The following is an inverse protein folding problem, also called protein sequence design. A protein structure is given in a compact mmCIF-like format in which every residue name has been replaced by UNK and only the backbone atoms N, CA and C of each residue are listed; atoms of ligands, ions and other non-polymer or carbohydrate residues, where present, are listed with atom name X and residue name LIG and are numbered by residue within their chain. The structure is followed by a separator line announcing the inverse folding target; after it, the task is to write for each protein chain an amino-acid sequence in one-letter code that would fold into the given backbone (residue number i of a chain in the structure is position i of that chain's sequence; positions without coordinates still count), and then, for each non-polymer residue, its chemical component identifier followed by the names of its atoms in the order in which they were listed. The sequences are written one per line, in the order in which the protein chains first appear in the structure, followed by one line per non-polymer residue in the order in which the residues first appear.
data_IF_488690584865
#
_entry.id   IF_488690584865
#
_cell.length_a   1.000
_cell.length_b   1.000
_cell.length_c   1.000
_cell.angle_alpha   90.00
_cell.angle_beta   90.00
_cell.angle_gamma   90.00
#
_symmetry.space_group_name_H-M   'P 1'
#
loop_
_entity.id
_entity.type
_entity.pdbx_description
1 polymer ?
#
# COMPACT_ATOMS: atom_id res chain seq x y z
N UNK A 1 38.94 24.83 -12.71
CA UNK A 1 38.28 24.73 -13.97
C UNK A 1 37.08 25.74 -14.02
N UNK A 2 36.69 26.22 -15.09
CA UNK A 2 35.93 26.76 -15.72
C UNK A 2 35.06 26.12 -16.65
N UNK A 3 34.02 26.16 -16.47
CA UNK A 3 33.09 24.91 -17.06
C UNK A 3 32.04 25.62 -18.07
N UNK A 4 32.30 25.76 -19.41
CA UNK A 4 31.91 26.13 -20.51
C UNK A 4 30.16 26.55 -20.46
N UNK A 5 29.47 25.43 -20.28
CA UNK A 5 28.14 24.90 -20.09
C UNK A 5 27.40 25.56 -18.88
N UNK A 6 28.17 26.38 -17.98
CA UNK A 6 27.90 27.05 -17.17
C UNK A 6 28.15 28.92 -17.28
N UNK A 7 28.88 28.64 -18.49
CA UNK A 7 29.33 30.58 -18.87
C UNK A 7 27.92 30.70 -19.48
N UNK A 8 27.74 32.27 -19.48
CA UNK A 8 27.22 32.65 -20.77
C UNK A 8 27.49 34.51 -20.93
N UNK A 9 27.98 34.77 -22.20
CA UNK A 9 28.09 36.38 -22.27
C UNK A 9 27.01 37.09 -21.63
N UNK A 10 27.45 38.05 -20.62
CA UNK A 10 26.70 39.07 -19.74
C UNK A 10 27.30 40.05 -19.42
N UNK A 11 26.11 40.94 -19.52
CA UNK A 11 26.57 42.25 -18.43
C UNK A 11 27.44 42.43 -17.05
N UNK A 12 28.25 43.25 -16.67
CA UNK A 12 28.47 43.59 -15.16
C UNK A 12 27.12 43.52 -14.38
N UNK A 13 25.90 44.88 -15.02
CA UNK A 13 25.11 45.14 -14.49
C UNK A 13 24.17 43.69 -14.07
N UNK A 14 24.04 42.73 -15.04
CA UNK A 14 22.95 41.70 -15.29
C UNK A 14 23.32 40.78 -14.05
N UNK A 15 25.11 40.29 -14.29
CA UNK A 15 25.47 39.27 -13.69
C UNK A 15 25.77 39.68 -11.62
N UNK A 16 26.49 41.12 -12.00
CA UNK A 16 26.70 41.85 -10.12
C UNK A 16 26.07 42.84 -9.55
N UNK A 17 24.53 43.32 -10.43
CA UNK A 17 24.00 44.73 -10.47
C UNK A 17 24.42 46.34 -10.34
N UNK A 18 25.95 45.86 -10.82
CA UNK A 18 26.56 47.26 -10.74
C UNK A 18 27.66 47.22 -11.81
N UNK A 19 28.54 48.46 -12.58
CA UNK A 19 29.38 48.39 -13.62
C UNK A 19 30.95 48.09 -13.39
N UNK A 20 31.23 48.34 -11.72
CA UNK A 20 32.87 48.05 -11.31
C UNK A 20 32.27 47.31 -9.79
N UNK A 21 31.49 47.30 -8.84
CA UNK A 21 31.30 46.24 -8.23
C UNK A 21 30.08 45.71 -8.09
N UNK A 22 30.12 45.03 -6.71
CA UNK A 22 28.51 44.62 -6.28
C UNK A 22 27.49 44.96 -5.99
N UNK A 23 26.50 45.07 -6.27
CA UNK A 23 25.29 45.27 -5.51
C UNK A 23 24.37 44.32 -5.80
N UNK A 24 23.98 43.68 -4.17
CA UNK A 24 23.22 43.08 -3.92
C UNK A 24 21.58 42.90 -4.13
N UNK A 25 21.37 44.59 -3.57
CA UNK A 25 20.13 44.88 -3.96
C UNK A 25 19.44 45.59 -5.08
N UNK A 26 20.32 45.39 -6.40
CA UNK A 26 19.79 45.59 -7.21
C UNK A 26 18.78 44.53 -8.42
N UNK A 27 17.18 44.70 -8.23
CA UNK A 27 16.58 43.83 -8.68
C UNK A 27 16.64 43.05 -10.10
N UNK A 28 17.70 44.12 -10.38
CA UNK A 28 17.48 43.88 -11.80
C UNK A 28 19.30 42.66 -12.30
N UNK A 29 19.69 42.05 -11.24
CA UNK A 29 20.72 41.23 -11.43
C UNK A 29 20.47 40.29 -10.48
N UNK A 30 21.00 39.54 -11.12
CA UNK A 30 21.22 37.72 -11.09
C UNK A 30 21.88 37.27 -9.34
N UNK A 31 22.45 38.49 -9.00
CA UNK A 31 23.05 38.28 -7.81
C UNK A 31 22.02 38.68 -6.98
N UNK A 32 21.31 39.59 -6.70
CA UNK A 32 19.72 39.83 -6.31
C UNK A 32 19.03 38.17 -5.63
N UNK A 33 18.60 37.91 -6.84
CA UNK A 33 17.82 37.14 -6.72
C UNK A 33 18.84 35.60 -5.37
N UNK A 34 19.96 35.10 -6.06
CA UNK A 34 20.99 34.15 -5.72
C UNK A 34 21.57 34.25 -4.71
N UNK A 35 21.70 35.76 -3.65
CA UNK A 35 21.98 36.20 -1.76
C UNK A 35 20.28 35.73 -1.76
N UNK A 36 19.75 36.01 -1.84
CA UNK A 36 18.40 35.46 -1.06
C UNK A 36 18.27 34.12 -1.29
N UNK A 37 18.16 33.38 -2.33
CA UNK A 37 18.18 31.96 -2.88
C UNK A 37 19.43 31.44 -1.20
N UNK A 38 20.64 31.70 -1.36
CA UNK A 38 21.73 31.40 -0.78
C UNK A 38 21.29 31.06 1.06
N UNK A 39 20.87 32.99 1.15
CA UNK A 39 20.20 32.99 2.50
C UNK A 39 18.87 32.40 2.88
N UNK A 40 18.36 31.89 2.40
CA UNK A 40 17.27 30.90 2.69
C UNK A 40 17.72 29.73 2.81
N UNK A 41 18.28 29.02 1.87
CA UNK A 41 19.28 27.73 2.57
C UNK A 41 20.21 27.63 3.50
N UNK A 42 20.46 28.91 3.35
CA UNK A 42 21.36 28.41 5.32
C UNK A 42 20.21 28.75 6.16
N UNK A 43 19.02 29.27 6.04
CA UNK A 43 17.87 28.87 7.41
C UNK A 43 17.37 27.33 7.05
N UNK A 44 17.20 27.21 5.97
CA UNK A 44 16.02 26.30 5.84
C UNK A 44 17.30 24.97 5.34
N UNK A 45 18.20 24.49 6.40
CA UNK A 45 18.98 23.20 5.69
C UNK A 45 18.37 22.15 5.76
N UNK A 46 17.20 21.30 5.71
CA UNK A 46 16.68 20.16 5.49
C UNK A 46 15.41 20.63 4.43
N UNK A 47 15.38 21.74 3.77
CA UNK A 47 14.72 21.73 2.09
C UNK A 47 15.61 21.81 1.10
N UNK A 48 15.35 21.91 0.04
CA UNK A 48 15.96 21.38 -1.22
C UNK A 48 15.10 22.44 -1.96
N UNK A 49 16.10 22.84 -2.86
CA UNK A 49 15.83 23.78 -4.21
C UNK A 49 15.94 23.86 -5.23
N UNK A 50 15.32 22.61 -6.13
CA UNK A 50 15.54 23.14 -7.98
C UNK A 50 15.95 24.76 -8.19
N UNK A 51 17.04 24.94 -9.17
CA UNK A 51 17.67 25.79 -9.34
C UNK A 51 17.82 26.16 -11.00
N UNK A 52 17.33 26.94 -11.42
CA UNK A 52 17.40 26.70 -12.92
C UNK A 52 17.63 27.70 -13.71
N UNK A 53 18.66 28.27 -14.76
CA UNK A 53 18.56 29.29 -15.29
C UNK A 53 18.83 28.94 -16.82
N UNK A 54 17.99 29.74 -17.25
CA UNK A 54 18.11 29.54 -19.01
C UNK A 54 18.29 30.62 -20.01
N UNK A 55 19.36 31.23 -20.48
CA UNK A 55 19.39 32.02 -21.39
C UNK A 55 18.80 32.20 -22.55
N UNK A 56 17.98 33.20 -23.18
CA UNK A 56 17.07 33.34 -23.80
C UNK A 56 17.63 33.88 -25.27
N UNK A 57 18.09 33.37 -26.00
CA UNK A 57 18.85 34.02 -27.53
C UNK A 57 17.70 34.55 -28.48
N UNK A 58 18.41 35.06 -29.65
CA UNK A 58 17.20 35.55 -30.86
C UNK A 58 17.70 35.12 -31.94
N UNK A 59 17.46 34.04 -32.42
CA UNK A 59 17.62 33.65 -34.19
C UNK A 59 18.76 33.21 -33.80
N UNK A 60 20.04 33.71 -34.41
CA UNK A 60 21.46 33.46 -34.51
C UNK A 60 22.26 34.01 -33.27
N UNK A 61 22.06 34.84 -32.57
CA UNK A 61 22.54 35.58 -31.37
C UNK A 61 23.64 35.12 -30.83
N UNK A 62 24.72 35.40 -30.53
CA UNK A 62 25.72 34.76 -29.44
C UNK A 62 25.47 35.21 -27.60
N UNK A 63 24.81 36.61 -27.95
CA UNK A 63 24.39 37.02 -26.77
C UNK A 63 23.14 36.67 -26.13
N UNK A 64 22.91 36.44 -25.19
CA UNK A 64 20.86 36.15 -24.27
C UNK A 64 20.78 37.82 -24.63
N UNK A 65 19.30 38.08 -24.70
CA UNK A 65 18.48 39.21 -24.72
C UNK A 65 18.08 39.28 -23.14
N UNK A 66 17.69 37.92 -22.67
CA UNK A 66 17.30 37.70 -21.60
C UNK A 66 17.86 36.45 -20.62
N UNK A 67 17.55 36.23 -19.54
CA UNK A 67 18.11 35.71 -18.35
C UNK A 67 16.30 35.06 -17.82
N UNK A 68 16.24 33.55 -18.23
CA UNK A 68 14.86 32.92 -16.98
C UNK A 68 15.84 32.55 -15.89
N UNK A 69 15.13 33.41 -14.15
CA UNK A 69 15.81 32.76 -13.53
C UNK A 69 14.36 31.75 -12.80
N UNK A 70 14.22 30.00 -12.76
CA UNK A 70 13.27 29.58 -11.98
C UNK A 70 13.83 28.39 -11.27
N UNK A 71 13.32 29.14 -9.94
CA UNK A 71 13.48 28.20 -8.69
C UNK A 71 12.23 27.72 -8.25
N UNK A 72 12.00 26.21 -7.86
CA UNK A 72 11.14 25.92 -6.80
C UNK A 72 11.88 25.32 -5.57
N UNK A 73 10.96 25.09 -5.04
CA UNK A 73 11.16 24.49 -3.09
C UNK A 73 10.39 23.63 -2.83
N UNK A 74 10.79 22.42 -2.47
CA UNK A 74 9.93 21.76 -1.54
C UNK A 74 9.99 21.93 -0.22
N UNK A 75 8.88 21.49 0.38
CA UNK A 75 8.33 21.76 1.72
C UNK A 75 7.88 20.67 2.33
N UNK A 76 8.29 20.06 3.02
CA UNK A 76 7.33 18.64 3.87
C UNK A 76 6.08 19.24 4.34
N UNK A 77 5.05 18.68 4.17
CA UNK A 77 3.63 18.64 5.14
C UNK A 77 3.62 17.91 6.50
N UNK A 78 4.63 18.50 6.87
CA UNK A 78 4.66 18.02 8.19
C UNK A 78 4.52 18.77 9.58
N UNK A 79 4.33 17.94 10.84
CA UNK A 79 4.06 18.59 12.12
C UNK A 79 5.10 17.97 12.80
N UNK A 80 5.27 18.79 14.29
CA UNK A 80 5.95 18.11 14.97
C UNK A 80 5.20 17.66 16.41
N UNK A 81 3.89 17.99 16.22
CA UNK A 81 2.81 17.49 17.42
C UNK A 81 1.85 17.41 15.99
N UNK A 82 1.91 16.65 15.53
CA UNK A 82 0.61 15.63 14.65
C UNK A 82 1.07 14.70 13.94
N UNK A 83 0.34 13.31 14.21
CA UNK A 83 0.81 12.63 13.21
C UNK A 83 -0.51 12.66 12.59
N UNK A 84 -0.19 12.67 10.99
CA UNK A 84 -1.11 12.98 10.11
C UNK A 84 -1.19 11.85 9.16
N UNK A 85 -2.36 11.32 8.42
CA UNK A 85 -3.03 10.17 8.15
C UNK A 85 -3.07 11.35 6.47
N UNK A 86 -2.42 10.77 5.55
CA UNK A 86 -1.99 10.95 3.92
C UNK A 86 -3.12 10.04 3.39
N UNK A 87 -3.56 9.10 3.98
CA UNK A 87 -4.53 8.17 2.73
C UNK A 87 -6.09 8.99 3.35
N UNK A 88 -6.30 9.18 4.52
CA UNK A 88 -7.89 9.43 4.40
C UNK A 88 -8.01 11.19 4.83
N UNK A 89 -6.82 12.15 4.96
CA UNK A 89 -6.63 13.28 5.36
C UNK A 89 -6.86 13.52 6.66
N UNK A 90 -6.92 13.03 7.29
CA UNK A 90 -7.29 13.20 8.77
C UNK A 90 -5.50 13.77 9.64
N UNK A 91 -5.58 14.33 10.78
CA UNK A 91 -4.49 14.76 11.63
C UNK A 91 -5.02 14.32 13.22
N UNK A 92 -4.32 13.49 13.97
CA UNK A 92 -4.50 13.36 15.32
C UNK A 92 -3.26 14.66 15.84
N UNK A 93 -3.68 15.53 16.67
CA UNK A 93 -2.76 16.52 18.19
C UNK A 93 -2.21 15.44 18.65
N UNK A 94 -0.54 15.20 19.21
CA UNK A 94 -0.26 15.04 19.90
C UNK A 94 1.04 16.19 20.48
N UNK A 95 1.18 15.64 21.85
CA UNK A 95 2.22 16.69 22.85
C UNK A 95 3.98 16.13 22.35
N UNK A 96 3.74 14.83 22.02
CA UNK A 96 5.32 14.55 21.36
C UNK A 96 4.48 13.42 20.57
N UNK A 97 4.94 13.77 19.09
CA UNK A 97 4.80 12.89 17.93
C UNK A 97 5.77 11.64 18.02
N UNK A 98 6.98 11.91 18.42
CA UNK A 98 7.85 10.86 18.48
C UNK A 98 7.53 9.77 19.34
N UNK A 99 7.32 10.20 20.57
CA UNK A 99 6.87 9.24 21.41
C UNK A 99 5.52 8.79 21.35
N UNK A 100 4.68 9.56 20.89
CA UNK A 100 3.24 9.12 20.68
C UNK A 100 3.14 7.63 19.28
N UNK A 101 4.07 7.67 18.40
CA UNK A 101 4.62 6.74 17.94
C UNK A 101 5.38 5.98 18.09
N UNK A 102 6.02 5.38 19.00
CA UNK A 102 6.17 4.20 19.52
C UNK A 102 5.36 3.66 20.86
N UNK A 103 4.45 4.34 21.45
CA UNK A 103 3.62 3.87 22.14
C UNK A 103 2.89 2.86 21.42
N UNK A 104 2.40 3.85 19.77
CA UNK A 104 1.49 3.01 19.13
C UNK A 104 1.88 2.00 18.57
N UNK A 105 2.96 1.74 18.26
CA UNK A 105 3.53 0.86 17.38
C UNK A 105 4.09 -0.71 18.37
N UNK A 106 4.02 -0.09 19.91
CA UNK A 106 4.53 -1.26 21.07
C UNK A 106 3.16 -1.95 21.09
N UNK A 107 2.21 -1.02 21.43
CA UNK A 107 0.79 -1.63 21.70
C UNK A 107 0.23 -1.81 20.79
N UNK A 108 0.18 -2.05 19.24
CA UNK A 108 -0.02 -2.71 17.77
C UNK A 108 0.81 -4.36 18.17
N UNK A 109 2.40 -4.11 18.42
CA UNK A 109 2.87 -5.61 18.46
C UNK A 109 2.63 -6.30 19.26
N UNK A 110 2.18 -5.92 20.69
CA UNK A 110 1.42 -6.55 21.98
C UNK A 110 0.39 -7.30 21.49
N UNK A 111 -0.73 -6.54 20.81
CA UNK A 111 -2.27 -6.48 20.55
C UNK A 111 -1.69 -7.46 19.41
N UNK A 112 -0.78 -7.58 18.35
CA UNK A 112 -0.70 -8.57 17.78
C UNK A 112 -0.31 -10.03 18.12
N UNK A 113 0.69 -9.63 19.00
CA UNK A 113 0.97 -11.25 19.43
C UNK A 113 -0.12 -12.14 20.34
N UNK A 114 -0.63 -11.10 21.20
CA UNK A 114 -1.95 -11.70 21.84
C UNK A 114 -2.83 -12.00 21.22
N UNK A 115 -2.91 -11.68 20.16
CA UNK A 115 -4.51 -12.04 19.12
C UNK A 115 -3.31 -13.53 18.84
N UNK A 116 -2.62 -13.58 18.32
CA UNK A 116 -1.99 -14.49 17.64
C UNK A 116 -2.02 -15.97 18.84
N UNK A 117 -1.69 -15.90 19.90
CA UNK A 117 -1.87 -16.62 21.39
C UNK A 117 -3.19 -17.27 21.40
N UNK A 118 -3.81 -16.13 21.41
CA UNK A 118 -5.56 -16.91 21.28
C UNK A 118 -5.70 -17.81 20.55
N UNK A 119 -5.89 -16.89 18.70
CA UNK A 119 -6.37 -17.76 18.43
C UNK A 119 -5.57 -19.18 17.91
N UNK A 120 -4.17 -19.64 18.41
CA UNK A 120 -3.78 -20.99 18.57
C UNK A 120 -4.26 -21.50 19.50
N UNK A 121 -4.31 -20.99 20.61
CA UNK A 121 -4.82 -21.95 22.09
C UNK A 121 -6.62 -22.49 21.66
N UNK A 122 -7.54 -21.33 20.63
CA UNK A 122 -8.74 -21.54 20.58
C UNK A 122 -8.65 -22.67 19.13
N UNK A 123 -7.78 -22.95 18.43
CA UNK A 123 -7.91 -23.79 17.15
C UNK A 123 -7.36 -25.32 17.89
N UNK A 124 -6.66 -25.33 18.81
CA UNK A 124 -6.45 -26.46 19.73
C UNK A 124 -7.52 -26.63 20.19
N UNK A 125 -8.05 -25.90 20.33
CA UNK A 125 -9.23 -26.27 21.57
C UNK A 125 -10.39 -27.14 20.92
N UNK A 126 -10.76 -26.37 19.17
CA UNK A 126 -11.33 -27.04 18.57
C UNK A 126 -10.92 -28.28 17.98
N UNK A 127 -9.67 -28.41 18.11
CA UNK A 127 -8.96 -29.90 17.00
C UNK A 127 -9.41 -30.70 18.41
N UNK A 128 -9.30 -31.03 19.74
CA UNK A 128 -9.53 -31.63 20.66
C UNK A 128 -11.15 -32.13 20.80
N UNK A 129 -11.65 -31.17 20.98
CA UNK A 129 -13.20 -31.02 21.10
C UNK A 129 -14.07 -32.15 19.81
N UNK A 130 -13.21 -31.35 18.51
CA UNK A 130 -13.75 -32.13 17.61
C UNK A 130 -12.92 -34.06 17.47
N UNK A 131 -12.08 -34.34 18.16
CA UNK A 131 -10.96 -35.81 18.64
C UNK A 131 -12.05 -36.61 19.65
N UNK A 132 -12.70 -35.79 20.34
CA UNK A 132 -13.16 -35.88 21.05
C UNK A 132 -14.79 -36.53 21.02
N UNK A 133 -15.30 -35.22 19.97
CA UNK A 133 -16.40 -35.97 19.48
C UNK A 133 -16.63 -37.56 18.05
N UNK A 134 -15.71 -37.55 17.74
CA UNK A 134 -14.95 -38.93 17.08
C UNK A 134 -15.35 -40.11 17.18
N UNK A 135 -14.29 -39.46 18.73
CA UNK A 135 -14.27 -40.77 19.66
C UNK A 135 -15.47 -41.52 20.11
N UNK A 136 -16.52 -40.70 20.38
CA UNK A 136 -17.89 -41.10 21.54
C UNK A 136 -18.73 -41.71 19.58
N UNK A 137 -18.52 -41.30 18.38
CA UNK A 137 -19.52 -41.89 17.31
C UNK A 137 -18.56 -43.57 16.85
N UNK A 138 -17.96 -43.80 17.81
CA UNK A 138 -16.76 -45.23 17.52
C UNK A 138 -17.43 -46.03 18.77
N UNK A 139 -18.51 -46.20 19.65
CA UNK A 139 -19.49 -47.11 19.86
C UNK A 139 -20.70 -47.38 19.44
N UNK A 140 -21.15 -46.90 18.58
CA UNK A 140 -22.50 -47.45 17.92
C UNK A 140 -22.32 -48.20 16.50
N UNK A 141 -21.56 -48.87 16.52
CA UNK A 141 -21.47 -49.38 15.10
C UNK A 141 -21.32 -51.03 15.20
N UNK A 142 -22.59 -51.55 15.33
CA UNK A 142 -21.68 -53.33 15.32
C UNK A 142 -22.83 -53.94 15.50
N UNK A 143 -23.53 -54.11 13.61
CA UNK A 143 -24.51 -55.36 13.54
C UNK A 143 -24.17 -55.27 11.79
N UNK A 144 -23.50 -56.47 11.50
CA UNK A 144 -23.33 -56.58 10.27
C UNK A 144 -24.40 -57.48 9.48
N UNK A 145 -25.15 -57.09 8.36
CA UNK A 145 -25.48 -57.84 7.17
C UNK A 145 -25.45 -57.33 6.03
N UNK A 146 -24.31 -57.87 4.69
CA UNK A 146 -24.93 -57.73 2.95
C UNK A 146 -25.11 -59.01 2.88
N UNK A 147 -25.80 -58.94 1.86
CA UNK A 147 -25.87 -58.27 0.43
C UNK A 147 -26.94 -57.97 -0.04
N UNK A 148 -27.04 -56.99 -0.80
CA UNK A 148 -27.45 -57.28 -2.77
C UNK A 148 -28.03 -56.18 -3.28
N UNK A 149 -27.54 -55.97 -4.63
CA UNK A 149 -27.16 -54.83 -5.82
C UNK A 149 -28.99 -55.07 -6.26
N UNK A 150 -29.78 -54.14 -6.35
CA UNK A 150 -30.89 -53.68 -7.47
C UNK A 150 -30.34 -52.21 -7.31
N UNK A 151 -30.02 -51.76 -8.42
CA UNK A 151 -30.74 -50.87 -9.29
C UNK A 151 -31.76 -49.96 -9.27
N UNK A 152 -32.10 -48.91 -8.37
CA UNK A 152 -33.14 -47.90 -8.34
C UNK A 152 -32.73 -46.77 -8.58
N UNK A 153 -32.79 -46.17 -10.11
CA UNK A 153 -32.12 -44.82 -10.43
C UNK A 153 -33.01 -43.81 -10.00
N UNK A 154 -33.15 -42.67 -8.99
CA UNK A 154 -33.94 -41.99 -8.71
C UNK A 154 -33.46 -41.18 -9.24
N UNK A 155 -34.36 -40.15 -10.31
CA UNK A 155 -34.08 -39.03 -10.83
C UNK A 155 -34.20 -37.82 -9.94
N UNK A 156 -33.34 -36.72 -9.49
CA UNK A 156 -33.63 -35.74 -8.83
C UNK A 156 -32.59 -34.89 -9.33
N UNK A 157 -33.29 -34.06 -10.53
CA UNK A 157 -32.94 -32.82 -11.01
C UNK A 157 -32.97 -32.06 -10.09
N UNK A 158 -31.72 -31.51 -9.25
CA UNK A 158 -31.57 -29.80 -8.47
C UNK A 158 -31.14 -29.00 -9.10
N UNK A 159 -31.75 -28.66 -10.61
CA UNK A 159 -31.70 -27.79 -11.37
C UNK A 159 -32.43 -26.50 -11.37
N UNK A 160 -32.63 -25.31 -10.21
CA UNK A 160 -32.86 -24.51 -9.96
C UNK A 160 -31.60 -23.35 -8.93
N UNK A 161 -31.54 -22.16 -9.63
CA UNK A 161 -31.25 -20.97 -9.67
C UNK A 161 -29.80 -20.68 -9.57
N UNK A 162 -29.53 -19.32 -10.30
CA UNK A 162 -28.23 -18.41 -10.69
C UNK A 162 -27.26 -18.39 -10.07
N UNK A 163 -26.12 -19.38 -10.68
CA UNK A 163 -25.04 -19.63 -9.77
C UNK A 163 -23.91 -20.72 -10.39
N UNK A 164 -22.81 -20.10 -9.88
CA UNK A 164 -21.42 -21.76 -9.92
C UNK A 164 -22.46 -22.09 -8.06
N UNK A 165 -21.91 -23.69 -8.54
CA UNK A 165 -22.25 -24.44 -7.39
C UNK A 165 -21.44 -24.85 -6.51
N UNK A 166 -21.28 -25.32 -5.42
CA UNK A 166 -20.00 -25.98 -5.29
C UNK A 166 -20.28 -27.35 -4.70
N UNK A 167 -20.02 -28.41 -5.39
CA UNK A 167 -19.83 -29.59 -5.05
C UNK A 167 -18.92 -30.41 -4.35
N UNK A 168 -19.18 -31.21 -3.01
CA UNK A 168 -18.26 -31.55 -1.99
C UNK A 168 -18.41 -33.15 -2.02
N UNK A 169 -16.96 -33.59 -2.08
CA UNK A 169 -16.57 -34.99 -1.96
C UNK A 169 -17.42 -36.14 -1.08
N UNK A 170 -18.15 -37.19 -1.63
CA UNK A 170 -19.00 -38.22 -0.40
C UNK A 170 -17.97 -38.34 0.92
N UNK A 171 -18.34 -38.03 2.49
CA UNK A 171 -17.60 -38.18 3.55
C UNK A 171 -17.07 -36.77 3.86
N UNK A 172 -17.16 -36.04 3.31
CA UNK A 172 -16.80 -34.88 3.90
C UNK A 172 -17.83 -33.54 3.66
N UNK A 173 -18.18 -32.59 4.69
CA UNK A 173 -19.20 -31.55 4.48
C UNK A 173 -18.74 -30.39 4.31
N UNK A 174 -19.52 -29.09 4.24
CA UNK A 174 -19.45 -27.53 4.37
C UNK A 174 -18.08 -27.09 5.17
N UNK A 175 -18.16 -27.61 6.52
CA UNK A 175 -17.02 -27.93 7.61
C UNK A 175 -15.54 -28.21 7.11
N UNK A 176 -15.45 -29.32 6.54
CA UNK A 176 -14.43 -29.91 6.47
C UNK A 176 -13.90 -30.06 4.87
N UNK A 177 -14.73 -29.71 4.04
CA UNK A 177 -14.76 -29.27 2.30
C UNK A 177 -13.29 -29.13 1.56
N UNK A 178 -12.45 -28.56 2.45
CA UNK A 178 -10.85 -27.40 2.22
C UNK A 178 -10.11 -28.93 1.45
N UNK A 179 -10.34 -28.61 0.24
CA UNK A 179 -9.37 -29.59 -0.93
C UNK A 179 -10.54 -30.84 -1.33
N UNK A 180 -11.89 -31.21 -0.73
CA UNK A 180 -12.72 -31.94 -0.96
C UNK A 180 -13.43 -31.17 -1.62
N UNK A 181 -13.35 -29.79 -2.27
CA UNK A 181 -14.79 -29.50 -3.02
C UNK A 181 -14.24 -28.95 -4.32
N UNK A 182 -15.42 -28.94 -5.34
CA UNK A 182 -15.51 -28.58 -6.68
C UNK A 182 -16.41 -27.35 -7.26
N UNK A 183 -16.02 -26.96 -7.90
CA UNK A 183 -17.14 -25.51 -8.50
C UNK A 183 -17.71 -26.23 -9.95
N UNK A 184 -18.45 -26.23 -9.88
CA UNK A 184 -19.67 -26.90 -11.04
C UNK A 184 -19.92 -25.28 -12.15
N UNK A 185 -20.02 -25.51 -13.17
CA UNK A 185 -20.54 -24.96 -14.02
C UNK A 185 -22.05 -25.18 -14.44
N UNK A 186 -22.53 -23.86 -14.79
CA UNK A 186 -24.08 -24.07 -14.50
C UNK A 186 -24.70 -25.21 -16.05
N UNK A 187 -25.17 -26.04 -15.46
CA UNK A 187 -25.68 -27.63 -16.39
C UNK A 187 -24.56 -28.23 -16.22
N UNK A 188 -24.10 -28.21 -15.65
CA UNK A 188 -22.26 -29.52 -15.42
C UNK A 188 -23.47 -30.43 -14.36
N UNK A 189 -22.99 -32.10 -15.19
CA UNK A 189 -22.93 -32.95 -14.22
C UNK A 189 -22.36 -33.04 -12.98
N UNK A 190 -22.71 -33.72 -11.80
CA UNK A 190 -21.80 -34.15 -11.04
C UNK A 190 -20.99 -35.10 -10.63
N UNK A 191 -19.98 -34.86 -10.29
CA UNK A 191 -18.85 -35.83 -10.45
C UNK A 191 -19.17 -37.42 -9.73
N UNK A 192 -18.50 -38.65 -10.19
CA UNK A 192 -18.98 -39.43 -9.10
C UNK A 192 -18.44 -39.51 -7.54
N UNK A 193 -19.42 -39.60 -6.33
CA UNK A 193 -18.51 -39.67 -5.45
C UNK A 193 -18.92 -38.24 -4.66
N UNK A 194 -19.70 -37.74 -5.50
CA UNK A 194 -19.57 -35.93 -4.55
C UNK A 194 -21.58 -36.14 -4.73
N UNK A 195 -21.52 -35.41 -3.75
CA UNK A 195 -23.05 -34.82 -3.49
C UNK A 195 -23.14 -32.99 -3.36
N UNK A 196 -24.32 -32.25 -3.81
CA UNK A 196 -24.36 -30.99 -4.16
C UNK A 196 -24.63 -30.45 -2.07
N UNK A 197 -23.81 -29.96 -1.49
CA UNK A 197 -24.20 -29.28 -0.48
C UNK A 197 -24.34 -27.88 -0.75
N UNK A 198 -26.20 -27.22 0.01
CA UNK A 198 -26.17 -25.95 -0.23
C UNK A 198 -25.71 -25.00 1.15
N UNK A 199 -25.33 -23.57 1.15
CA UNK A 199 -25.02 -23.13 2.21
C UNK A 199 -26.34 -22.81 2.84
#
# INVERSE_FOLDING_TARGET
MSEAKNLVPETAYLNAGALKNTNSSNKKSMLYYETQLAHWLKQNKDYRLDYQVTPMYRNNELLPRQIRLAYVVYINNDSPNAIIDYSNGTARNTLNKTKTLKEDKEAADKASSEAAVKSSAESVARESSTRAAAQQQQEQDQTVVVPDATLVTVDGTVNSTDGYKWAIQDGFNWQTRKGHSTRIALGGSLPAGFHWQVQ
#
